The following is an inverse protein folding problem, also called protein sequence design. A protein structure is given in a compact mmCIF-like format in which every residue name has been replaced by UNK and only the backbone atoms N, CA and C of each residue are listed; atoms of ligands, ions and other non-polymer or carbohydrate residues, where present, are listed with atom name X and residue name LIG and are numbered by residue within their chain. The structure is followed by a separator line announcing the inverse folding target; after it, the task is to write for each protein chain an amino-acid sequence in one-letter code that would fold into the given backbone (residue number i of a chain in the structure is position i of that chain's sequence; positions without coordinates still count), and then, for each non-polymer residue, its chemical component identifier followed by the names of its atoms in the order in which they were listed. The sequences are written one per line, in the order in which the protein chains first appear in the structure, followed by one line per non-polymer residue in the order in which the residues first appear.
data_IF_948389626518
#
_entry.id   IF_948389626518
#
_cell.length_a   1.000
_cell.length_b   1.000
_cell.length_c   1.000
_cell.angle_alpha   90.00
_cell.angle_beta   90.00
_cell.angle_gamma   90.00
#
_symmetry.space_group_name_H-M   'P 1'
#
loop_
_entity.id
_entity.type
_entity.pdbx_description
1 polymer ?
#
# COMPACT_ATOMS: atom_id res chain seq x y z
N UNK A 1 -7.81 20.75 -12.02
CA UNK A 1 -6.83 20.27 -10.63
C UNK A 1 -6.37 18.39 -10.63
N UNK A 2 -5.29 18.17 -10.50
CA UNK A 2 -4.83 16.88 -10.93
C UNK A 2 -5.46 16.62 -9.36
N UNK A 3 -6.26 15.20 -9.29
CA UNK A 3 -6.48 14.29 -7.59
C UNK A 3 -5.03 14.06 -7.50
N UNK A 4 -5.21 14.55 -6.05
CA UNK A 4 -3.67 13.69 -5.45
C UNK A 4 -3.71 12.14 -5.50
N UNK A 5 -2.27 11.51 -6.01
CA UNK A 5 -2.14 10.49 -5.75
C UNK A 5 -1.30 9.89 -5.13
N UNK A 6 -1.39 8.51 -4.36
CA UNK A 6 -0.79 8.37 -3.26
C UNK A 6 -0.07 6.34 -3.63
N UNK A 7 0.94 6.53 -4.42
CA UNK A 7 1.82 6.06 -4.95
C UNK A 7 2.23 4.56 -4.11
N UNK A 8 2.05 3.39 -4.34
CA UNK A 8 2.64 2.43 -3.72
C UNK A 8 4.02 2.46 -4.28
N UNK A 9 4.86 2.22 -3.95
CA UNK A 9 6.31 1.82 -4.63
C UNK A 9 7.13 0.67 -4.28
N UNK A 10 6.62 -0.47 -4.77
CA UNK A 10 7.86 -1.55 -4.63
C UNK A 10 7.52 -2.52 -5.43
N UNK A 11 7.64 -3.74 -5.96
CA UNK A 11 7.60 -4.45 -6.73
C UNK A 11 6.19 -5.06 -7.37
N UNK A 12 6.13 -5.39 -8.68
CA UNK A 12 4.69 -6.07 -9.14
C UNK A 12 4.04 -6.54 -8.55
N UNK A 13 4.23 -7.60 -7.57
CA UNK A 13 3.68 -8.47 -6.80
C UNK A 13 3.03 -7.71 -5.51
N UNK A 14 4.01 -6.46 -4.98
CA UNK A 14 3.72 -6.08 -4.21
C UNK A 14 2.63 -4.80 -4.35
N UNK A 15 2.99 -3.79 -5.33
CA UNK A 15 1.64 -3.08 -5.86
C UNK A 15 0.67 -3.57 -6.21
N UNK A 16 0.51 -4.76 -6.91
CA UNK A 16 -0.63 -5.74 -7.14
C UNK A 16 -1.11 -5.68 -5.48
N UNK A 17 -0.82 -6.48 -4.17
CA UNK A 17 -1.03 -6.69 -3.16
C UNK A 17 -1.69 -5.40 -2.52
N UNK A 18 -1.41 -4.25 -2.88
CA UNK A 18 -1.59 -2.87 -2.13
C UNK A 18 -3.08 -3.11 -2.78
N UNK A 19 -3.22 -2.84 -4.24
CA UNK A 19 -4.23 -2.35 -4.88
C UNK A 19 -5.57 -3.36 -4.20
N UNK A 20 -5.42 -4.40 -4.47
CA UNK A 20 -6.57 -5.76 -3.91
C UNK A 20 -6.89 -5.05 -2.40
N UNK A 21 -5.99 -5.41 -1.67
CA UNK A 21 -6.24 -4.40 -0.13
C UNK A 21 -6.79 -3.33 -0.22
N UNK A 22 -6.87 -2.30 -1.28
CA UNK A 22 -7.49 -1.09 -1.47
C UNK A 22 -8.87 -1.36 -1.59
N UNK A 23 -8.89 -2.05 -3.43
CA UNK A 23 -10.32 -2.64 -3.71
C UNK A 23 -11.38 -3.09 -2.77
N UNK A 24 -10.46 -3.72 -2.15
CA UNK A 24 -11.89 -5.13 -0.59
C UNK A 24 -11.74 -4.25 -0.01
N UNK A 25 -11.44 -2.77 0.34
CA UNK A 25 -11.97 -1.82 1.06
C UNK A 25 -12.72 -0.72 0.91
N UNK A 26 -13.41 -0.80 -0.12
CA UNK A 26 -14.05 0.19 -1.30
C UNK A 26 -13.05 1.43 -1.70
N UNK A 27 -11.60 1.49 -1.40
CA UNK A 27 -11.13 2.65 -1.31
C UNK A 27 -10.72 2.88 -3.33
N UNK A 28 -10.81 4.02 -3.66
CA UNK A 28 -11.15 4.74 -4.74
C UNK A 28 -8.65 4.12 -4.92
N UNK A 29 -9.26 3.27 -6.09
CA UNK A 29 -7.71 3.26 -6.53
C UNK A 29 -7.12 2.96 -7.96
N UNK A 30 -5.82 2.86 -8.60
CA UNK A 30 -5.64 2.94 -9.96
C UNK A 30 -4.11 2.44 -10.06
N UNK A 31 -3.79 2.26 -11.11
CA UNK A 31 -3.03 2.36 -12.16
C UNK A 31 -2.69 3.59 -13.01
N UNK A 32 -1.05 4.21 -12.58
CA UNK A 32 -0.32 4.95 -13.45
C UNK A 32 0.85 5.20 -13.53
N UNK A 33 1.39 5.06 -14.86
CA UNK A 33 2.37 4.53 -15.03
C UNK A 33 3.24 2.81 -14.59
N UNK A 34 2.24 2.57 -14.49
CA UNK A 34 2.57 0.71 -13.65
C UNK A 34 2.96 0.70 -11.85
N UNK A 35 2.51 1.86 -11.22
CA UNK A 35 2.49 2.02 -10.00
C UNK A 35 1.06 1.93 -10.06
N UNK A 36 0.50 1.71 -8.82
CA UNK A 36 -0.27 1.66 -8.32
C UNK A 36 -0.64 2.72 -7.11
N UNK A 37 -1.73 3.43 -6.50
CA UNK A 37 -2.07 4.36 -6.00
C UNK A 37 -3.21 4.20 -5.62
N UNK A 38 -3.80 5.16 -4.41
CA UNK A 38 -4.91 5.37 -3.63
C UNK A 38 -5.31 6.58 -4.15
N UNK A 39 -6.79 7.24 -3.51
CA UNK A 39 -6.41 8.90 -4.18
C UNK A 39 -6.99 9.81 -2.56
N UNK A 40 -6.16 9.27 -1.54
CA UNK A 40 -6.12 9.79 -0.40
C UNK A 40 -5.38 9.58 0.21
N UNK A 41 -4.68 10.22 1.40
CA UNK A 41 -3.60 9.54 2.31
C UNK A 41 -4.02 8.80 3.42
N UNK A 42 -5.49 9.12 4.07
CA UNK A 42 -5.79 7.60 4.77
C UNK A 42 -6.00 6.52 4.56
N UNK A 43 -6.50 6.25 2.86
CA UNK A 43 -6.57 4.75 2.44
C UNK A 43 -4.80 4.57 2.12
N UNK A 44 -3.88 5.21 1.92
CA UNK A 44 -2.73 4.79 1.63
C UNK A 44 -2.26 4.45 3.34
N UNK A 45 -2.35 5.50 4.60
CA UNK A 45 -1.34 5.06 5.50
C UNK A 45 -2.82 3.25 6.16
N UNK A 46 -3.93 3.32 6.08
CA UNK A 46 -4.90 2.13 6.28
C UNK A 46 -4.64 0.88 5.35
N UNK A 47 -3.87 1.22 4.11
CA UNK A 47 -3.59 -0.47 3.38
C UNK A 47 -1.97 -0.55 4.12
N UNK A 48 -1.23 0.49 4.07
CA UNK A 48 -0.53 0.01 4.86
C UNK A 48 -0.57 -0.36 6.06
N UNK A 49 -1.22 0.08 6.52
CA UNK A 49 -1.17 -0.67 8.73
C UNK A 49 -1.88 -1.89 7.87
N UNK A 50 -2.44 -2.47 7.06
CA UNK A 50 -2.98 -3.33 7.43
C UNK A 50 -2.22 -4.65 6.48
N UNK A 51 -1.26 -4.50 6.28
CA UNK A 51 0.10 -5.07 5.32
C UNK A 51 0.98 -5.05 6.58
N UNK A 52 1.19 -4.06 7.66
CA UNK A 52 1.85 -4.40 8.94
C UNK A 52 1.04 -5.63 9.85
N UNK A 53 -0.09 -5.13 9.82
CA UNK A 53 -0.98 -5.89 10.89
C UNK A 53 -1.42 -7.71 10.56
N UNK A 54 -0.61 -7.78 9.03
CA UNK A 54 -1.12 -8.91 8.64
C UNK A 54 0.01 -9.85 8.37
N UNK A 55 1.49 -9.21 8.67
CA UNK A 55 2.51 -9.52 8.15
C UNK A 55 2.74 -10.04 6.96
N UNK A 56 2.09 -9.60 5.81
CA UNK A 56 1.88 -9.78 4.75
C UNK A 56 3.76 -9.66 3.82
N UNK A 57 4.05 -10.96 3.44
CA UNK A 57 5.55 -11.27 3.09
C UNK A 57 5.84 -10.53 1.70
N UNK A 58 6.92 -9.78 1.70
CA UNK A 58 7.64 -8.92 0.49
C UNK A 58 7.44 -7.42 0.63
N UNK A 59 6.53 -6.98 1.98
CA UNK A 59 6.39 -5.76 1.89
C UNK A 59 7.34 -4.95 2.83
N UNK A 60 8.56 -5.81 2.63
CA UNK A 60 9.62 -4.86 4.05
C UNK A 60 10.22 -3.82 3.63
N UNK A 61 9.91 -3.20 2.15
CA UNK A 61 10.40 -1.76 1.62
C UNK A 61 9.34 -0.72 2.25
N UNK A 62 8.67 -1.06 2.73
CA UNK A 62 7.17 -0.25 2.57
C UNK A 62 7.50 0.41 4.54
N UNK A 63 7.58 -0.61 5.29
CA UNK A 63 7.55 -0.57 6.42
C UNK A 63 9.05 -0.39 6.85
N UNK A 64 8.83 0.49 7.75
CA UNK A 64 10.39 0.81 8.37
C UNK A 64 11.11 -0.64 8.93
N UNK A 65 12.47 -1.25 8.94
CA UNK A 65 13.03 -2.40 9.56
C UNK A 65 12.53 -2.11 11.17
N UNK A 66 12.54 -0.87 11.65
CA UNK A 66 12.07 -0.88 13.14
C UNK A 66 10.29 -1.74 13.07
N UNK A 67 9.26 -0.90 12.62
CA UNK A 67 7.81 -1.02 12.21
C UNK A 67 8.12 -2.16 12.43
N UNK A 68 9.02 -3.25 11.18
CA UNK A 68 8.57 -4.99 11.14
C UNK A 68 9.41 -5.61 12.23
N UNK A 69 10.56 -4.93 13.12
CA UNK A 69 10.97 -5.55 13.94
C UNK A 69 10.16 -5.97 15.44
N UNK A 70 9.29 -4.77 15.42
CA UNK A 70 8.26 -4.94 16.44
C UNK A 70 6.74 -5.59 16.13
N UNK A 71 7.15 -6.21 15.08
CA UNK A 71 6.11 -7.30 14.61
C UNK A 71 6.36 -8.60 15.25
N UNK A 72 8.07 -9.02 15.84
CA UNK A 72 8.26 -10.07 15.96
C UNK A 72 8.37 -10.50 17.95
#
# INVERSE_FOLDING_TARGET
MGEEKYFFEGDLNQMRIARKIADKNDMITGIDGGLSYVTTKEDYDAVVKYIIDNRIEGWWNYVSREQYIQLR
#
